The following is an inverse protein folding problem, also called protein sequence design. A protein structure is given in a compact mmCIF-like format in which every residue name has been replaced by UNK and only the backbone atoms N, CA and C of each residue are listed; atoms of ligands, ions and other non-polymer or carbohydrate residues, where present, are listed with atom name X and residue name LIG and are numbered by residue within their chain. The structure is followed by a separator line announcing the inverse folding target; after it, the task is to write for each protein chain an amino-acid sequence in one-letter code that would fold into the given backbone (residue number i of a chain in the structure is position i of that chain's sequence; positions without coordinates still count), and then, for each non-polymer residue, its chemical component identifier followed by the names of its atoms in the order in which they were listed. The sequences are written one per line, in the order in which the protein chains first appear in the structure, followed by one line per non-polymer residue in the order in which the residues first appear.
data_IF_049740821575
#
_entry.id   IF_049740821575
#
_cell.length_a   1.000
_cell.length_b   1.000
_cell.length_c   1.000
_cell.angle_alpha   90.00
_cell.angle_beta   90.00
_cell.angle_gamma   90.00
#
_symmetry.space_group_name_H-M   'P 1'
#
loop_
_entity.id
_entity.type
_entity.pdbx_description
1 polymer ?
#
# COMPACT_ATOMS: atom_id res chain seq x y z
N UNK A 1 -13.76 -13.44 -15.76
CA UNK A 1 -13.19 -12.20 -16.24
C UNK A 1 -12.73 -12.32 -17.33
N UNK A 2 -13.08 -11.49 -17.98
CA UNK A 2 -12.58 -11.70 -19.58
C UNK A 2 -11.81 -10.89 -19.38
N UNK A 3 -10.73 -10.15 -20.74
CA UNK A 3 -9.35 -9.37 -20.65
C UNK A 3 -9.50 -8.05 -20.39
N UNK A 4 -10.66 -7.69 -20.91
CA UNK A 4 -10.92 -6.06 -21.13
C UNK A 4 -11.33 -5.47 -19.74
N UNK A 5 -11.80 -6.53 -18.84
CA UNK A 5 -12.71 -6.42 -17.04
C UNK A 5 -11.30 -6.71 -16.15
N UNK A 6 -10.65 -7.54 -16.49
CA UNK A 6 -9.37 -7.65 -15.94
C UNK A 6 -8.37 -6.48 -15.87
N UNK A 7 -8.32 -6.03 -16.90
CA UNK A 7 -7.47 -4.63 -17.16
C UNK A 7 -8.02 -3.54 -16.56
N UNK A 8 -9.48 -3.08 -16.32
CA UNK A 8 -10.63 -2.18 -16.07
C UNK A 8 -10.47 -2.51 -14.33
N UNK A 9 -10.54 -3.47 -13.64
CA UNK A 9 -9.99 -4.00 -12.62
C UNK A 9 -8.98 -3.68 -12.17
N UNK A 10 -7.95 -4.56 -12.68
CA UNK A 10 -6.17 -3.74 -12.25
C UNK A 10 -6.05 -1.99 -12.03
N UNK A 11 -6.83 -1.32 -13.16
CA UNK A 11 -6.66 -0.29 -13.47
C UNK A 11 -7.62 0.87 -11.81
N UNK A 12 -8.33 0.28 -11.54
CA UNK A 12 -9.43 0.47 -10.64
C UNK A 12 -9.08 0.40 -8.84
N UNK A 13 -8.35 -0.72 -8.66
CA UNK A 13 -8.03 -1.43 -7.67
C UNK A 13 -6.56 -2.07 -7.33
N UNK A 14 -5.70 -1.72 -8.00
CA UNK A 14 -4.30 -1.97 -7.80
C UNK A 14 -3.27 -0.63 -7.69
N UNK A 15 -2.84 -0.48 -6.91
CA UNK A 15 -2.05 0.62 -6.52
C UNK A 15 -0.22 0.33 -6.54
N UNK A 16 0.43 1.10 -7.09
CA UNK A 16 1.92 0.93 -7.50
C UNK A 16 2.76 1.01 -5.82
N UNK A 17 3.69 1.26 -5.86
CA UNK A 17 4.34 1.47 -4.52
C UNK A 17 4.16 3.44 -4.16
N UNK A 18 3.95 4.08 -5.14
CA UNK A 18 3.87 5.14 -5.80
C UNK A 18 2.65 5.96 -4.89
N UNK A 19 1.44 5.13 -5.42
CA UNK A 19 0.32 5.94 -5.35
C UNK A 19 -0.12 5.42 -4.03
N UNK A 20 0.44 4.06 -3.54
CA UNK A 20 -0.33 3.89 -2.12
C UNK A 20 0.71 4.82 -1.19
N UNK A 21 1.85 4.94 -1.11
CA UNK A 21 2.72 5.64 0.12
C UNK A 21 2.08 7.05 -0.34
N UNK A 22 0.90 7.52 -1.36
CA UNK A 22 0.81 8.82 -1.18
C UNK A 22 -0.79 8.70 -0.78
N UNK A 23 -1.45 7.43 -0.66
CA UNK A 23 -2.67 7.21 0.05
C UNK A 23 -2.21 6.98 1.58
N UNK A 24 -1.46 6.59 2.27
CA UNK A 24 -0.98 6.54 3.30
C UNK A 24 -0.45 7.47 4.08
N UNK A 25 -0.03 8.65 3.01
CA UNK A 25 1.24 10.08 3.77
C UNK A 25 2.26 9.43 4.25
N UNK A 26 3.01 8.61 3.87
CA UNK A 26 4.27 8.20 4.49
C UNK A 26 4.92 8.29 3.65
N UNK A 27 6.75 8.79 4.32
CA UNK A 27 8.11 8.97 3.21
C UNK A 27 8.04 7.17 2.93
N UNK A 28 9.34 7.49 1.71
CA UNK A 28 9.43 6.46 1.07
C UNK A 28 9.91 5.27 2.30
N UNK A 29 10.99 5.61 3.21
CA UNK A 29 11.60 5.09 4.43
C UNK A 29 10.17 4.52 5.20
N UNK A 30 9.18 5.10 5.82
CA UNK A 30 8.16 4.58 6.44
C UNK A 30 7.75 4.12 6.31
N UNK A 31 6.88 3.82 4.63
CA UNK A 31 6.18 2.69 3.79
C UNK A 31 7.22 1.44 3.94
N UNK A 32 8.38 1.51 3.41
CA UNK A 32 9.32 0.45 3.32
C UNK A 32 9.24 -0.36 4.57
N UNK A 33 9.55 0.39 5.94
CA UNK A 33 9.44 -0.05 6.91
C UNK A 33 7.88 -1.00 6.83
N UNK A 34 6.76 -0.22 7.01
CA UNK A 34 5.35 -0.67 6.76
C UNK A 34 5.77 -1.93 6.37
N UNK A 35 6.26 -2.19 5.07
CA UNK A 35 6.51 -3.23 4.47
C UNK A 35 7.07 -4.28 4.54
N UNK A 36 8.37 -3.94 4.96
CA UNK A 36 9.32 -4.89 5.92
C UNK A 36 8.44 -5.64 7.42
N UNK A 37 8.07 -4.66 8.01
CA UNK A 37 7.20 -5.50 9.00
C UNK A 37 5.88 -5.74 9.09
N UNK A 38 5.37 -6.34 7.55
CA UNK A 38 4.63 -6.93 6.94
C UNK A 38 3.20 -6.37 7.48
N UNK A 39 2.50 -5.12 7.70
CA UNK A 39 1.57 -3.98 7.64
C UNK A 39 0.79 -3.56 6.83
N UNK A 40 1.61 -3.53 5.40
CA UNK A 40 1.52 -3.85 3.71
C UNK A 40 1.97 -5.06 3.00
N UNK A 41 1.41 -5.39 2.72
CA UNK A 41 1.94 -6.86 1.63
C UNK A 41 1.66 -6.14 0.60
N UNK A 42 2.58 -6.52 -0.30
CA UNK A 42 2.35 -6.33 -2.36
C UNK A 42 1.22 -7.78 -2.36
N UNK A 43 0.03 -7.13 -3.16
CA UNK A 43 -0.45 -8.47 -3.81
C UNK A 43 0.36 -8.91 -5.17
N UNK A 44 1.30 -8.29 -6.00
CA UNK A 44 2.45 -8.29 -6.82
C UNK A 44 3.51 -8.04 -6.65
N UNK A 45 4.73 -8.74 -6.70
CA UNK A 45 5.59 -8.49 -6.71
C UNK A 45 7.10 -8.74 -8.48
N UNK A 46 7.24 -7.82 -8.73
CA UNK A 46 7.87 -8.16 -10.45
C UNK A 46 9.60 -8.14 -9.91
N UNK A 47 10.37 -8.64 -10.02
CA UNK A 47 11.65 -8.01 -9.30
C UNK A 47 12.62 -8.76 -10.60
N UNK A 48 13.10 -7.33 -11.35
CA UNK A 48 14.11 -7.48 -12.45
C UNK A 48 15.59 -7.51 -12.11
N UNK A 49 15.66 -6.92 -10.90
CA UNK A 49 17.15 -7.03 -10.42
C UNK A 49 16.76 -6.42 -8.50
N UNK A 50 17.81 -6.65 -7.97
CA UNK A 50 17.93 -6.58 -6.33
C UNK A 50 17.37 -5.02 -6.03
N UNK A 51 17.92 -3.99 -7.70
CA UNK A 51 17.20 -2.32 -7.56
C UNK A 51 16.05 -1.77 -8.05
N UNK A 52 15.29 -3.56 -9.11
CA UNK A 52 14.31 -2.35 -9.90
C UNK A 52 13.19 -3.73 -9.18
N UNK A 53 12.35 -3.38 -8.15
CA UNK A 53 11.35 -3.98 -8.10
C UNK A 53 10.02 -3.34 -8.02
N UNK A 54 8.93 -4.01 -8.80
CA UNK A 54 7.90 -3.20 -8.54
C UNK A 54 6.79 -3.89 -7.81
N UNK A 55 6.01 -3.31 -7.48
CA UNK A 55 5.65 -3.95 -6.10
C UNK A 55 3.61 -2.74 -6.89
N UNK A 56 2.57 -4.09 -7.07
CA UNK A 56 1.25 -3.86 -6.56
C UNK A 56 0.45 -4.09 -5.52
N UNK A 57 -0.29 -3.16 -4.63
CA UNK A 57 -0.99 -3.32 -3.62
C UNK A 57 -2.05 -3.36 -4.03
N UNK A 58 -3.71 -4.01 -3.23
CA UNK A 58 -4.60 -3.72 -3.26
C UNK A 58 -5.36 -2.27 -2.70
N UNK A 59 -5.92 -1.82 -3.45
CA UNK A 59 -6.22 -0.28 -2.86
C UNK A 59 -6.92 -0.36 -1.60
N UNK A 60 -7.96 -1.38 -1.38
CA UNK A 60 -8.47 -1.00 -0.31
C UNK A 60 -7.89 -1.27 1.29
N UNK A 61 -6.83 -2.29 0.87
CA UNK A 61 -6.33 -3.35 1.93
C UNK A 61 -5.25 -1.53 2.35
N UNK A 62 -5.11 -0.93 1.75
CA UNK A 62 -3.91 0.15 1.64
C UNK A 62 -4.68 1.38 2.75
N UNK A 63 -5.77 1.67 1.84
CA UNK A 63 -7.00 2.48 2.54
C UNK A 63 -7.44 2.08 3.95
N UNK A 64 -7.27 0.61 4.05
CA UNK A 64 -7.69 -0.11 5.60
C UNK A 64 -6.58 0.12 6.53
N UNK A 65 -5.15 0.01 5.83
CA UNK A 65 -3.90 0.60 6.95
C UNK A 65 -4.01 1.48 6.76
N UNK A 66 -4.09 2.81 6.08
CA UNK A 66 -4.20 4.15 6.31
C UNK A 66 -5.45 4.40 7.62
N UNK A 67 -6.28 3.73 7.70
CA UNK A 67 -7.60 4.07 8.66
C UNK A 67 -7.16 3.28 10.17
N UNK A 68 -6.36 2.39 9.88
CA UNK A 68 -5.83 1.80 11.10
C UNK A 68 -4.39 2.53 11.95
N UNK A 69 -3.80 3.39 11.24
CA UNK A 69 -3.00 4.61 11.95
C UNK A 69 -3.09 5.41 12.30
N UNK A 70 -4.47 6.31 11.93
CA UNK A 70 -5.50 7.33 12.32
C UNK A 70 -5.93 6.91 13.82
N UNK A 71 -6.69 6.17 14.00
CA UNK A 71 -6.94 5.38 15.04
C UNK A 71 -5.74 5.41 16.05
N UNK A 72 -4.82 4.61 15.92
CA UNK A 72 -3.56 4.63 16.71
C UNK A 72 -3.43 6.12 16.93
N UNK A 73 -3.14 7.05 15.91
CA UNK A 73 -2.69 8.26 16.47
C UNK A 73 -3.65 8.71 17.56
N UNK A 74 -5.06 8.48 17.11
CA UNK A 74 -6.34 9.38 18.03
C UNK A 74 -5.91 8.85 19.14
N UNK A 75 -5.87 7.32 19.49
CA UNK A 75 -5.99 7.16 20.28
C UNK A 75 -4.82 7.68 21.56
N UNK A 76 -3.55 7.65 21.23
CA UNK A 76 -1.94 8.32 21.30
C UNK A 76 -2.47 9.71 22.30
N UNK A 77 -3.27 10.58 20.97
CA UNK A 77 -3.46 11.65 21.65
C UNK A 77 -4.45 12.04 22.73
N UNK A 78 -5.52 10.89 23.18
CA UNK A 78 -6.31 11.33 24.09
C UNK A 78 -5.43 10.85 25.58
N UNK A 79 -4.46 10.44 25.33
CA UNK A 79 -3.84 10.17 26.82
C UNK A 79 -2.64 11.51 27.19
N UNK A 80 -2.60 12.29 26.23
CA UNK A 80 -1.68 13.37 26.81
C UNK A 80 -2.69 14.91 26.59
#
# INVERSE_FOLDING_TARGET
MDRNAFIKYGNENLLTTNAARQITDQTTSAFQQSVKNGYLKPAFEFRDSERHVIRLYFRDEVEAYKASMNEWQSARKKHT
#
